data_IF_767934156261
#
_entry.id   IF_767934156261
#
_cell.length_a   1.000
_cell.length_b   1.000
_cell.length_c   1.000
_cell.angle_alpha   90.00
_cell.angle_beta   90.00
_cell.angle_gamma   90.00
#
_symmetry.space_group_name_H-M   'P 1'
#
loop_
_entity.id
_entity.type
_entity.pdbx_description
1 polymer ?
#
# COMPACT_ATOMS: atom_id res chain seq x y z
N UNK A 1 14.87 -15.25 -11.80
CA UNK A 1 14.21 -14.71 -10.40
C UNK A 1 12.92 -14.16 -11.17
N UNK A 2 11.59 -14.20 -10.54
CA UNK A 2 10.39 -13.91 -11.33
C UNK A 2 10.28 -12.52 -10.78
N UNK A 3 10.55 -11.67 -10.83
CA UNK A 3 10.20 -10.31 -10.07
C UNK A 3 11.33 -9.58 -9.85
N UNK A 4 12.32 -9.56 -10.98
CA UNK A 4 13.57 -9.29 -11.36
C UNK A 4 13.00 -7.78 -12.44
N UNK A 5 13.33 -6.20 -11.80
CA UNK A 5 12.60 -5.34 -12.91
C UNK A 5 11.23 -4.82 -12.27
N UNK A 6 10.20 -5.70 -11.52
CA UNK A 6 8.57 -5.55 -11.48
C UNK A 6 9.29 -4.64 -10.31
N UNK A 7 8.60 -3.23 -10.39
CA UNK A 7 8.43 -2.47 -8.76
C UNK A 7 7.16 -2.70 -8.13
N UNK A 8 7.42 -3.30 -6.79
CA UNK A 8 5.98 -3.66 -6.01
C UNK A 8 5.09 -2.43 -6.18
N UNK A 9 3.92 -2.65 -5.84
CA UNK A 9 2.91 -2.15 -5.97
C UNK A 9 2.39 -1.25 -4.47
N UNK A 10 1.80 -1.79 -3.96
CA UNK A 10 2.08 -2.20 -2.23
C UNK A 10 3.29 -2.58 -1.65
N UNK A 11 2.97 -1.96 -0.68
CA UNK A 11 3.85 -2.11 0.73
C UNK A 11 3.42 -2.55 1.60
N UNK A 12 3.31 -3.47 2.77
CA UNK A 12 3.24 -3.56 3.91
C UNK A 12 4.47 -3.69 5.19
N UNK A 13 4.54 -1.97 5.46
CA UNK A 13 6.00 -2.33 5.92
C UNK A 13 6.41 -2.46 7.53
N UNK A 14 5.04 -2.46 7.82
CA UNK A 14 5.01 -3.12 9.68
C UNK A 14 3.41 -3.66 9.30
N UNK A 15 3.29 -5.08 10.38
CA UNK A 15 1.83 -4.88 10.90
C UNK A 15 2.39 -4.78 12.49
N UNK A 16 2.90 -4.21 13.11
CA UNK A 16 2.89 -3.85 14.84
C UNK A 16 2.39 -2.17 14.83
N UNK A 17 1.99 -1.75 13.84
CA UNK A 17 1.65 0.04 13.32
C UNK A 17 0.72 0.51 15.00
N UNK A 18 0.93 1.43 15.67
CA UNK A 18 -0.53 2.01 16.11
C UNK A 18 -0.56 3.56 15.94
N UNK A 19 -2.08 3.21 15.64
CA UNK A 19 -3.16 4.35 14.70
C UNK A 19 -4.17 4.88 15.88
N UNK A 20 -3.98 6.21 15.98
CA UNK A 20 -5.51 6.69 16.51
C UNK A 20 -6.43 6.51 16.35
N UNK A 21 -7.61 5.65 16.88
CA UNK A 21 -8.70 4.88 16.50
C UNK A 21 -8.74 3.45 16.18
N UNK A 22 -7.51 2.70 15.71
CA UNK A 22 -7.43 1.68 15.61
C UNK A 22 -6.69 0.91 16.99
N UNK A 23 -7.66 -0.48 17.66
CA UNK A 23 -7.02 -0.86 18.93
C UNK A 23 -6.18 -1.96 18.74
N UNK A 24 -5.13 -1.99 19.33
CA UNK A 24 -3.86 -3.04 19.04
C UNK A 24 -3.14 -2.57 17.77
N UNK A 25 -2.78 -3.73 17.10
CA UNK A 25 -1.58 -3.76 16.16
C UNK A 25 -2.54 -3.35 15.27
N UNK A 26 -1.66 -2.46 14.11
CA UNK A 26 -1.84 -2.24 12.72
C UNK A 26 -1.63 -2.72 11.34
N UNK A 27 -1.54 -3.40 10.31
CA UNK A 27 -1.10 -3.24 9.52
C UNK A 27 -0.93 -1.92 8.83
N UNK A 28 0.34 -1.22 8.36
CA UNK A 28 0.40 -0.14 7.26
C UNK A 28 1.21 -0.28 6.15
N UNK A 29 0.50 -0.03 5.39
CA UNK A 29 1.33 0.12 3.74
C UNK A 29 1.21 1.07 3.39
N UNK A 30 2.19 1.35 1.98
CA UNK A 30 2.44 2.64 1.74
C UNK A 30 2.13 1.70 0.09
N UNK A 31 1.75 3.03 -1.05
CA UNK A 31 1.40 2.68 -2.78
C UNK A 31 2.26 3.39 -3.17
N UNK A 32 3.34 2.34 -4.02
CA UNK A 32 4.36 2.44 -4.71
C UNK A 32 4.07 3.84 -5.97
N UNK A 33 3.73 5.28 -5.51
CA UNK A 33 3.40 6.27 -6.63
C UNK A 33 3.12 7.71 -5.55
N UNK A 34 2.39 8.38 -6.43
CA UNK A 34 2.05 9.59 -5.93
C UNK A 34 0.65 9.99 -5.88
N UNK A 35 -0.42 10.61 -5.99
CA UNK A 35 -1.38 10.56 -5.53
C UNK A 35 -2.15 10.62 -6.74
N UNK A 36 -1.83 11.17 -8.42
CA UNK A 36 -2.20 10.87 -9.16
C UNK A 36 -2.37 9.77 -9.65
N UNK A 37 -0.93 8.76 -10.06
CA UNK A 37 -0.95 7.49 -9.83
C UNK A 37 -2.04 6.43 -9.28
N UNK A 38 -2.09 6.85 -8.10
CA UNK A 38 -2.67 6.16 -6.74
C UNK A 38 -4.91 6.11 -7.26
N UNK A 39 -4.91 7.54 -7.70
CA UNK A 39 -6.29 7.85 -8.40
C UNK A 39 -6.43 7.18 -9.72
N UNK A 40 -5.53 7.00 -10.23
CA UNK A 40 -5.51 5.90 -11.78
C UNK A 40 -5.82 4.55 -11.44
N UNK A 41 -4.95 4.18 -10.28
CA UNK A 41 -5.05 2.82 -10.14
C UNK A 41 -6.24 2.73 -9.58
N UNK A 42 -7.32 3.17 -8.41
CA UNK A 42 -8.20 3.35 -7.81
C UNK A 42 -9.19 2.83 -9.09
N UNK A 43 -9.73 4.27 -10.11
CA UNK A 43 -10.62 4.23 -11.17
C UNK A 43 -10.55 2.77 -12.07
N UNK A 44 -9.28 2.22 -12.02
CA UNK A 44 -9.33 0.98 -12.56
C UNK A 44 -9.57 -0.29 -11.81
N UNK A 45 -9.03 -0.59 -10.70
CA UNK A 45 -9.47 -1.58 -9.68
C UNK A 45 -10.21 -1.58 -8.44
N UNK A 46 -10.59 -0.15 -8.24
CA UNK A 46 -11.38 -0.31 -7.08
C UNK A 46 -12.75 0.33 -7.52
N UNK A 47 -13.92 -0.89 -7.82
CA UNK A 47 -15.69 -0.67 -7.82
C UNK A 47 -15.85 -0.33 -6.68
#
# INVERSE_FOLDING_TARGET
>A
DKFAGHPWLFWQYTGTGVLPGIKGDADINAFNGNRDAWLKWLRANAT
#
